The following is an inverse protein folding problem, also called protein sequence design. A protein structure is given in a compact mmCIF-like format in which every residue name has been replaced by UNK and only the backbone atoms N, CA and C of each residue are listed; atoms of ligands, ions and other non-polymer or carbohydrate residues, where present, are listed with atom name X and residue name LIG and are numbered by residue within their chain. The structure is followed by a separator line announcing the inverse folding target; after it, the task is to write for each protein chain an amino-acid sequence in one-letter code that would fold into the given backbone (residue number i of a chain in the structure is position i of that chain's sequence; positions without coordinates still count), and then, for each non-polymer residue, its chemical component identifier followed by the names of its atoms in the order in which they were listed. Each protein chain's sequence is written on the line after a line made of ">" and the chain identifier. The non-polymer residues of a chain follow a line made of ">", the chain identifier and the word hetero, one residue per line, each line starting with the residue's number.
data_IF_861211504726
#
_entry.id   IF_861211504726
#
_cell.length_a   1.000
_cell.length_b   1.000
_cell.length_c   1.000
_cell.angle_alpha   90.00
_cell.angle_beta   90.00
_cell.angle_gamma   90.00
#
_symmetry.space_group_name_H-M   'P 1'
#
loop_
_entity.id
_entity.type
_entity.pdbx_description
1 polymer ?
#
# COMPACT_ATOMS: atom_id res chain seq x y z
N UNK A 1 3.95 -14.69 9.98
CA UNK A 1 4.45 -13.03 9.45
C UNK A 1 3.38 -12.43 8.62
N UNK A 2 2.20 -11.24 9.60
CA UNK A 2 1.06 -10.77 9.00
C UNK A 2 1.57 -9.85 7.83
N UNK A 3 1.54 -10.52 6.73
CA UNK A 3 1.92 -9.74 5.23
C UNK A 3 0.89 -8.19 5.61
N UNK A 4 1.45 -7.09 5.17
CA UNK A 4 0.59 -5.70 5.56
C UNK A 4 0.15 -5.33 4.31
N UNK A 5 -0.53 -4.73 3.68
CA UNK A 5 -1.22 -3.64 2.73
C UNK A 5 -0.18 -3.19 2.22
N UNK A 6 0.94 -2.86 2.87
CA UNK A 6 2.52 -2.15 2.80
C UNK A 6 2.76 -3.08 1.77
N UNK A 7 2.90 -4.61 2.46
CA UNK A 7 3.72 -5.70 1.72
C UNK A 7 3.35 -6.23 0.31
N UNK A 8 2.25 -5.95 0.26
CA UNK A 8 1.30 -6.24 -0.52
C UNK A 8 1.63 -5.31 -2.07
N UNK A 9 1.02 -3.93 -1.74
CA UNK A 9 1.54 -3.02 -3.23
C UNK A 9 3.10 -3.32 -3.17
N UNK A 10 3.69 -3.59 -2.32
CA UNK A 10 5.12 -3.28 -2.53
C UNK A 10 5.65 -4.15 -3.54
N UNK A 11 4.89 -5.61 -3.09
CA UNK A 11 5.68 -6.73 -4.30
C UNK A 11 4.88 -7.14 -5.16
N UNK A 12 3.54 -6.70 -5.04
CA UNK A 12 2.44 -6.95 -6.38
C UNK A 12 2.00 -5.37 -7.23
N UNK A 13 2.80 -4.68 -6.71
CA UNK A 13 2.36 -3.03 -7.74
C UNK A 13 1.01 -2.60 -7.82
N UNK A 14 -0.15 -3.77 -6.99
CA UNK A 14 -1.62 -3.33 -7.40
C UNK A 14 -2.24 -2.17 -6.16
N UNK A 15 -2.32 -1.49 -6.22
CA UNK A 15 -3.17 -0.27 -5.31
C UNK A 15 -4.09 -0.59 -4.58
N UNK A 16 -4.06 -1.52 -4.22
CA UNK A 16 -4.79 -2.12 -2.63
C UNK A 16 -4.61 -1.36 -1.81
N UNK A 17 -5.92 -0.93 -1.31
CA UNK A 17 -5.75 -0.33 0.73
C UNK A 17 -7.75 -0.91 1.03
N UNK A 18 -7.11 -0.60 2.40
CA UNK A 18 -8.51 -0.77 3.28
C UNK A 18 -9.47 -0.11 2.63
N UNK A 19 -10.60 -0.65 2.60
CA UNK A 19 -11.83 0.38 1.95
C UNK A 19 -12.00 0.10 0.43
N UNK A 20 -10.89 -0.05 -0.10
CA UNK A 20 -11.14 -0.20 -1.56
C UNK A 20 -12.18 -1.04 -2.15
N UNK A 21 -13.18 -0.25 -3.03
CA UNK A 21 -13.47 -0.96 -4.16
C UNK A 21 -13.15 -1.62 -5.27
N UNK A 22 -13.52 -2.76 -5.17
CA UNK A 22 -12.46 -3.68 -6.28
C UNK A 22 -13.22 -4.58 -7.28
N UNK A 23 -13.67 -5.13 -8.35
CA UNK A 23 -14.60 -5.64 -9.01
C UNK A 23 -13.86 -7.35 -8.93
N UNK A 24 -14.22 -8.20 -8.47
CA UNK A 24 -13.55 -9.56 -7.82
C UNK A 24 -14.49 -10.40 -8.81
N UNK A 25 -14.37 -11.45 -9.64
CA UNK A 25 -14.86 -12.12 -10.42
C UNK A 25 -16.41 -11.76 -11.43
N UNK A 26 -16.26 -10.44 -11.38
CA UNK A 26 -17.44 -9.61 -12.03
C UNK A 26 -18.16 -9.42 -11.07
N UNK A 27 -18.15 -9.30 -10.02
CA UNK A 27 -18.70 -9.23 -8.91
C UNK A 27 -18.11 -7.95 -7.63
N UNK A 28 -18.84 -6.73 -7.58
CA UNK A 28 -18.80 -6.17 -6.23
C UNK A 28 -18.14 -6.14 -5.30
N UNK A 29 -16.83 -5.82 -4.66
CA UNK A 29 -16.42 -5.82 -3.43
C UNK A 29 -15.66 -4.96 -2.70
N UNK A 30 -15.43 -4.90 -1.46
CA UNK A 30 -14.97 -4.26 -0.77
C UNK A 30 -13.31 -4.64 -0.18
N UNK A 31 -11.91 -4.18 0.11
CA UNK A 31 -11.18 -4.35 0.39
C UNK A 31 -11.44 -4.46 1.97
N UNK A 32 -11.35 -5.44 2.74
CA UNK A 32 -11.26 -5.26 4.49
C UNK A 32 -10.04 -5.74 5.23
N UNK A 33 -8.85 -6.21 4.78
CA UNK A 33 -7.90 -6.37 5.14
C UNK A 33 -6.51 -7.01 4.53
N UNK A 34 -5.89 -7.65 5.08
CA UNK A 34 -4.50 -8.61 4.27
C UNK A 34 -4.03 -9.77 5.56
N UNK A 35 -3.47 -10.82 4.67
CA UNK A 35 -2.70 -11.61 5.52
C UNK A 35 -2.60 -12.84 4.66
N UNK A 36 -0.70 -13.38 4.87
CA UNK A 36 -0.48 -14.07 4.32
C UNK A 36 0.34 -13.89 2.78
N UNK A 37 0.32 -12.41 2.52
CA UNK A 37 -0.01 -12.61 1.15
C UNK A 37 -1.05 -12.03 0.33
N UNK A 38 -2.23 -12.50 0.97
CA UNK A 38 -3.69 -12.43 0.14
C UNK A 38 -4.55 -11.19 0.56
N UNK A 39 -5.01 -10.70 -0.31
CA UNK A 39 -6.55 -9.44 -0.29
C UNK A 39 -7.36 -10.40 0.87
N UNK A 40 -7.89 -9.41 1.75
CA UNK A 40 -9.16 -10.10 2.53
C UNK A 40 -10.37 -8.99 2.24
N UNK A 41 -11.32 -9.32 1.47
CA UNK A 41 -12.32 -8.22 0.89
C UNK A 41 -13.79 -9.32 1.10
N UNK A 42 -14.92 -8.43 1.35
CA UNK A 42 -16.03 -8.74 1.14
C UNK A 42 -17.07 -8.16 -0.08
N UNK A 43 -17.50 -9.39 -0.75
CA UNK A 43 -18.53 -9.23 -1.62
C UNK A 43 -19.74 -8.54 -1.55
N UNK A 44 -20.34 -8.43 -2.47
CA UNK A 44 -21.59 -7.31 -1.60
C UNK A 44 -22.69 -8.40 -1.72
N UNK A 45 -23.26 -8.56 -0.93
CA UNK A 45 -24.39 -9.19 -0.41
C UNK A 45 -24.16 -10.41 -0.21
N UNK A 46 -22.52 -11.23 0.03
CA UNK A 46 -22.43 -12.02 0.98
C UNK A 46 -22.10 -11.96 2.29
N UNK A 47 -22.46 -12.68 2.91
CA UNK A 47 -21.71 -12.53 4.20
C UNK A 47 -20.72 -12.56 4.90
N UNK A 48 -19.46 -13.39 4.29
CA UNK A 48 -18.34 -13.97 4.29
C UNK A 48 -17.43 -13.07 4.03
N UNK A 49 -16.45 -13.49 4.55
CA UNK A 49 -15.14 -12.91 4.05
C UNK A 49 -14.79 -13.47 3.00
N UNK A 50 -13.94 -13.31 1.58
CA UNK A 50 -13.30 -13.73 0.70
C UNK A 50 -11.89 -13.63 0.86
N UNK A 51 -10.97 -14.67 0.77
CA UNK A 51 -9.56 -14.43 0.27
C UNK A 51 -9.20 -14.84 -0.69
N UNK A 52 -8.04 -13.88 -1.26
CA UNK A 52 -7.67 -13.56 -3.24
C UNK A 52 -6.37 -13.58 -3.15
N UNK A 53 -5.59 -14.06 -4.31
CA UNK A 53 -4.45 -13.31 -4.47
C UNK A 53 -4.52 -11.88 -5.05
N UNK A 54 -3.78 -10.89 -4.84
CA UNK A 54 -3.88 -9.60 -5.27
C UNK A 54 -4.10 -8.99 -6.86
N UNK A 55 -3.46 -10.02 -7.46
CA UNK A 55 -3.39 -10.38 -9.27
C UNK A 55 -4.21 -10.99 -9.49
N UNK A 56 -5.20 -11.52 -8.88
CA UNK A 56 -5.98 -12.57 -9.77
C UNK A 56 -7.16 -12.78 -9.84
N UNK A 57 -8.34 -12.45 -10.74
CA UNK A 57 -9.37 -12.37 -11.01
C UNK A 57 -10.10 -10.63 -10.11
N UNK A 58 -9.10 -9.69 -9.54
CA UNK A 58 -8.94 -8.50 -9.24
C UNK A 58 -9.26 -7.31 -10.05
N UNK A 59 -10.01 -6.57 -10.70
CA UNK A 59 -9.45 -5.36 -11.17
C UNK A 59 -9.86 -4.25 -10.50
N UNK A 60 -9.13 -3.74 -10.22
CA UNK A 60 -8.85 -2.56 -9.41
C UNK A 60 -9.03 -1.29 -10.36
N UNK A 61 -9.96 -0.48 -9.03
CA UNK A 61 -10.35 0.98 -10.18
C UNK A 61 -9.03 1.72 -10.57
N UNK A 62 -9.29 2.68 -11.45
CA UNK A 62 -8.06 3.87 -12.06
C UNK A 62 -8.10 4.70 -10.91
N UNK A 63 -6.41 4.55 -10.40
CA UNK A 63 -6.48 5.55 -9.07
C UNK A 63 -5.51 6.87 -10.11
N UNK A 64 -6.00 8.24 -9.67
CA UNK A 64 -5.44 9.28 -9.86
C UNK A 64 -3.59 9.13 -9.58
N UNK A 65 -3.21 9.58 -10.22
CA UNK A 65 -1.30 10.01 -10.13
C UNK A 65 -1.45 10.94 -8.34
N UNK A 66 -0.69 10.71 -8.01
CA UNK A 66 -0.52 11.12 -6.40
C UNK A 66 0.00 12.38 -6.87
N UNK A 67 -0.69 13.55 -6.45
CA UNK A 67 -0.23 15.21 -5.91
C UNK A 67 1.40 15.42 -6.53
N UNK A 68 1.98 13.89 -5.58
CA UNK A 68 3.86 14.49 -5.17
C UNK A 68 4.11 12.63 -5.80
N UNK A 69 5.29 13.00 -6.22
CA UNK A 69 5.72 11.71 -6.92
C UNK A 69 5.82 10.77 -5.38
N UNK A 70 6.26 9.05 -5.12
CA UNK A 70 6.10 8.46 -3.93
C UNK A 70 7.28 7.33 -4.16
N UNK A 71 7.70 7.05 -3.96
CA UNK A 71 8.71 5.99 -3.39
C UNK A 71 9.08 5.12 -2.65
N UNK A 72 9.60 3.89 -2.80
CA UNK A 72 9.66 2.99 -1.97
C UNK A 72 11.47 3.17 -1.03
N UNK A 73 11.03 3.56 0.20
CA UNK A 73 12.57 3.92 0.71
C UNK A 73 13.51 2.45 1.08
N UNK A 74 14.42 2.32 0.57
CA UNK A 74 15.04 1.19 0.49
C UNK A 74 15.65 0.68 1.99
N UNK A 75 15.93 2.00 2.92
CA UNK A 75 15.97 1.63 4.26
C UNK A 75 14.96 1.27 5.43
N UNK A 76 14.10 2.27 5.33
CA UNK A 76 12.75 2.15 6.34
C UNK A 76 11.74 1.06 5.71
N UNK A 77 11.85 0.66 4.39
CA UNK A 77 11.22 0.11 3.83
C UNK A 77 9.89 0.24 3.81
N UNK A 78 9.19 1.32 3.72
CA UNK A 78 7.91 2.04 4.06
C UNK A 78 8.21 3.03 2.33
N UNK A 79 7.11 3.12 1.64
CA UNK A 79 6.55 4.21 1.05
C UNK A 79 6.34 5.25 1.05
N UNK A 80 7.24 6.74 0.66
CA UNK A 80 7.20 7.85 1.19
C UNK A 80 7.06 8.73 0.08
N UNK A 81 6.65 9.70 0.35
CA UNK A 81 6.76 11.06 -0.47
C UNK A 81 7.86 11.08 -1.11
N UNK A 82 8.19 11.59 -2.52
CA UNK A 82 9.43 12.27 -2.55
C UNK A 82 9.35 13.40 -3.21
N UNK A 83 11.04 14.42 -3.63
CA UNK A 83 11.31 15.90 -3.37
C UNK A 83 10.56 15.77 -5.09
N UNK A 84 10.73 17.41 -5.63
CA UNK A 84 10.76 17.22 -7.09
C UNK A 84 11.78 17.21 -7.47
N UNK A 85 13.03 16.40 -7.46
CA UNK A 85 14.44 16.33 -7.76
C UNK A 85 14.35 14.84 -7.91
N UNK A 86 13.17 13.90 -7.65
CA UNK A 86 13.35 12.67 -7.68
C UNK A 86 14.24 11.77 -6.71
N UNK A 87 14.15 12.47 -5.38
CA UNK A 87 14.70 11.72 -3.92
C UNK A 87 14.04 11.89 -3.09
N UNK A 88 13.96 10.49 -2.09
CA UNK A 88 13.01 10.35 -0.97
C UNK A 88 12.59 11.98 -0.40
N UNK A 89 11.86 12.76 0.41
CA UNK A 89 12.09 13.36 1.33
C UNK A 89 12.25 13.07 2.66
N UNK A 90 12.36 14.26 3.51
CA UNK A 90 12.55 14.03 4.86
C UNK A 90 11.91 13.15 5.51
N UNK A 91 11.73 12.11 6.36
CA UNK A 91 11.14 11.17 6.64
C UNK A 91 12.24 10.67 7.75
N UNK A 92 11.07 10.13 8.56
CA UNK A 92 11.84 8.93 10.12
C UNK A 92 11.41 7.82 9.82
N UNK A 93 12.25 7.36 10.78
CA UNK A 93 12.19 5.73 10.60
C UNK A 93 12.25 5.28 12.16
N UNK A 94 11.67 4.66 12.86
CA UNK A 94 10.55 4.22 14.20
C UNK A 94 10.44 3.28 14.61
N UNK A 95 10.10 2.90 15.43
CA UNK A 95 9.22 1.77 16.27
C UNK A 95 8.95 2.62 17.69
N UNK A 96 8.03 1.30 18.30
CA UNK A 96 7.25 1.94 19.66
C UNK A 96 7.85 2.20 20.57
N UNK A 97 8.10 4.09 20.51
CA UNK A 97 8.77 4.99 21.93
C UNK A 97 10.23 4.97 21.54
N UNK A 98 9.89 4.98 19.71
CA UNK A 98 11.70 5.87 18.93
C UNK A 98 11.43 6.18 17.99
N UNK A 99 12.17 7.18 17.86
CA UNK A 99 12.47 7.51 15.77
C UNK A 99 13.59 8.57 16.02
N UNK A 100 14.10 8.37 14.63
CA UNK A 100 15.17 9.08 13.99
C UNK A 100 15.09 9.39 12.78
N UNK A 101 15.52 10.64 12.25
CA UNK A 101 16.13 10.52 11.02
C UNK A 101 16.38 9.52 10.06
N UNK A 102 15.44 9.48 8.66
CA UNK A 102 15.86 8.10 7.83
C UNK A 102 17.21 8.30 7.01
N UNK A 103 18.01 7.50 7.34
CA UNK A 103 19.52 7.33 6.06
C UNK A 103 18.70 7.32 4.63
N UNK A 104 17.49 7.05 4.67
CA UNK A 104 17.01 7.12 2.62
C UNK A 104 16.59 8.61 2.78
N UNK A 105 16.65 9.12 3.70
CA UNK A 105 16.16 10.60 3.44
C UNK A 105 17.44 11.68 2.30
N UNK A 106 16.74 12.15 1.35
CA UNK A 106 17.44 12.33 0.55
C UNK A 106 18.13 11.36 -0.50
N UNK A 107 17.93 10.39 -0.44
CA UNK A 107 17.98 9.65 -1.35
C UNK A 107 17.20 8.69 -2.97
N UNK A 108 17.46 8.62 -4.07
CA UNK A 108 16.77 7.94 -4.56
C UNK A 108 15.96 6.43 -3.58
N UNK A 109 14.41 6.84 -4.43
CA UNK A 109 13.97 5.29 -3.96
C UNK A 109 14.32 4.08 -4.44
N UNK A 110 14.55 2.83 -3.93
CA UNK A 110 14.32 1.71 -4.42
C UNK A 110 13.42 1.35 -5.13
N UNK A 111 12.47 1.50 -5.70
CA UNK A 111 11.90 1.68 -6.46
C UNK A 111 10.87 2.30 -6.54
N UNK A 112 10.49 3.46 -7.66
CA UNK A 112 9.58 4.54 -7.72
C UNK A 112 7.97 3.68 -7.79
N UNK A 113 7.29 4.61 -7.18
CA UNK A 113 5.72 4.31 -7.44
C UNK A 113 5.03 5.04 -8.32
N UNK A 114 4.76 4.53 -9.32
CA UNK A 114 4.24 4.89 -11.15
C UNK A 114 2.26 4.48 -10.53
N UNK A 115 1.88 4.81 -10.58
CA UNK A 115 0.50 5.07 -11.08
C UNK A 115 -0.77 4.05 -10.68
N UNK A 116 -0.22 2.59 -9.78
CA UNK A 116 -0.98 1.66 -9.85
C UNK A 116 -0.51 1.38 -8.38
N UNK A 117 0.19 1.84 -7.32
CA UNK A 117 0.48 1.42 -6.40
C UNK A 117 0.40 2.77 -4.90
N UNK A 118 -0.53 3.68 -5.28
CA UNK A 118 -1.63 4.59 -4.11
C UNK A 118 -1.61 5.80 -4.42
N UNK A 119 -2.88 6.73 -3.67
CA UNK A 119 -2.85 7.73 -3.47
C UNK A 119 -2.47 8.20 -2.48
N UNK A 120 -1.35 8.68 -1.71
CA UNK A 120 -1.24 9.39 -0.28
C UNK A 120 -1.39 8.54 1.19
N UNK A 121 -1.20 9.00 2.05
CA UNK A 121 -0.95 8.37 3.10
C UNK A 121 -2.07 7.58 3.90
N UNK A 122 -2.28 6.41 4.15
CA UNK A 122 -3.40 6.28 5.44
C UNK A 122 -3.34 6.10 6.64
N UNK A 123 -3.75 6.27 7.54
CA UNK A 123 -3.61 6.28 8.90
C UNK A 123 -3.28 5.01 9.27
N UNK A 124 -2.24 4.95 10.94
CA UNK A 124 -2.25 3.87 11.40
C UNK A 124 -3.61 2.72 11.74
N UNK A 125 -3.53 1.96 11.74
CA UNK A 125 -4.93 0.88 12.35
C UNK A 125 -3.64 0.51 13.41
N UNK A 126 -4.16 1.24 14.73
CA UNK A 126 -3.85 0.74 16.19
C UNK A 126 -4.10 -1.19 16.16
N UNK A 127 -3.05 -1.68 16.49
CA UNK A 127 -3.22 -2.71 17.29
C UNK A 127 -3.79 -3.03 17.82
N UNK A 128 -4.85 -3.82 17.22
CA UNK A 128 -6.12 -4.80 18.89
C UNK A 128 -5.39 -5.65 19.17
#
# INVERSE_FOLDING_TARGET
>A
MTSTMEWIRRTYDVPARHGMRITYDGKPATIVGAGGGYLRFRIDGEKHRTVGHPCYLIVYPAVPEPARPRGWCKHCMKDRAMTRDGVMGNHRWGGKGWSEPCPGSGKPPWKPVRNLTHPGEQREEDGR
#
